data_IF_492174206537
#
_entry.id   IF_492174206537
#
_cell.length_a   1.000
_cell.length_b   1.000
_cell.length_c   1.000
_cell.angle_alpha   90.00
_cell.angle_beta   90.00
_cell.angle_gamma   90.00
#
_symmetry.space_group_name_H-M   'P 1'
#
loop_
_entity.id
_entity.type
_entity.pdbx_description
1 polymer ?
#
# COMPACT_ATOMS: atom_id res chain seq x y z
N UNK A 1 12.19 7.15 -0.58
CA UNK A 1 13.17 7.12 -1.22
C UNK A 1 14.21 5.79 -1.17
N UNK A 2 15.10 5.00 -0.38
CA UNK A 2 15.61 3.78 -0.78
C UNK A 2 14.88 2.54 -0.59
N UNK A 3 14.24 2.37 -0.03
CA UNK A 3 13.08 1.64 0.10
C UNK A 3 12.52 0.94 -0.81
N UNK A 4 12.02 1.78 -1.69
CA UNK A 4 11.29 2.36 -3.02
C UNK A 4 12.03 1.54 -3.80
N UNK A 5 13.50 2.15 -4.09
CA UNK A 5 14.33 2.01 -5.27
C UNK A 5 14.63 0.26 -4.92
N UNK A 6 14.55 -0.56 -3.48
CA UNK A 6 15.09 -2.38 -3.44
C UNK A 6 13.90 -2.37 -4.25
N UNK A 7 12.58 -2.20 -3.18
CA UNK A 7 11.44 -3.16 -3.87
C UNK A 7 11.21 -2.63 -5.33
N UNK A 8 10.97 -1.77 -5.68
CA UNK A 8 11.09 -1.52 -7.69
C UNK A 8 12.03 -2.91 -7.97
N UNK A 9 13.29 -2.62 -7.67
CA UNK A 9 14.83 -3.37 -8.27
C UNK A 9 14.02 -5.37 -8.26
N UNK A 10 13.21 -5.58 -6.96
CA UNK A 10 13.06 -6.82 -7.06
C UNK A 10 11.71 -7.45 -7.82
N UNK A 11 10.90 -6.12 -7.64
CA UNK A 11 9.59 -6.13 -8.82
C UNK A 11 10.27 -6.41 -10.57
N UNK A 12 10.95 -5.32 -10.52
CA UNK A 12 11.32 -5.20 -12.06
C UNK A 12 12.07 -6.73 -12.16
N UNK A 13 12.71 -7.13 -11.79
CA UNK A 13 13.85 -8.72 -12.12
C UNK A 13 13.07 -9.44 -12.24
N UNK A 14 11.94 -9.49 -11.73
CA UNK A 14 10.87 -10.28 -12.38
C UNK A 14 11.30 -11.67 -12.17
N UNK A 15 12.18 -11.52 -11.22
CA UNK A 15 12.53 -13.11 -10.74
C UNK A 15 11.53 -14.44 -10.25
N UNK A 16 11.64 -15.31 -11.44
CA UNK A 16 10.64 -16.05 -10.96
C UNK A 16 10.72 -17.05 -9.94
N UNK A 17 10.23 -17.32 -8.88
CA UNK A 17 10.30 -18.12 -8.08
C UNK A 17 10.24 -19.53 -8.57
N UNK A 18 11.20 -20.19 -8.53
CA UNK A 18 11.92 -20.99 -9.24
C UNK A 18 10.04 -22.10 -8.48
N UNK A 19 9.37 -23.28 -9.69
CA UNK A 19 8.32 -23.72 -9.35
C UNK A 19 9.20 -24.93 -8.00
N UNK A 20 8.56 -24.74 -6.90
CA UNK A 20 8.82 -25.53 -5.83
C UNK A 20 8.54 -26.59 -6.15
N UNK A 21 9.24 -28.00 -6.63
CA UNK A 21 8.72 -29.41 -6.18
C UNK A 21 8.87 -29.98 -4.71
N UNK A 22 7.47 -29.79 -4.34
CA UNK A 22 7.24 -30.38 -3.40
C UNK A 22 8.35 -31.92 -3.30
N UNK A 23 9.33 -32.19 -3.49
CA UNK A 23 9.92 -33.34 -2.75
C UNK A 23 9.92 -33.52 -0.73
N UNK A 24 10.36 -34.31 -0.57
CA UNK A 24 10.47 -34.65 1.45
C UNK A 24 11.61 -33.88 1.71
N UNK A 25 11.96 -32.69 0.98
CA UNK A 25 13.25 -31.44 1.69
C UNK A 25 12.39 -30.42 2.25
N UNK A 26 11.27 -29.88 2.24
CA UNK A 26 10.14 -28.94 2.30
C UNK A 26 10.63 -28.27 3.80
N UNK A 27 11.14 -29.14 5.04
CA UNK A 27 11.75 -28.32 5.83
C UNK A 27 12.67 -27.60 5.86
N UNK A 28 13.98 -27.73 5.23
CA UNK A 28 14.88 -27.13 5.27
C UNK A 28 14.24 -25.53 4.50
N UNK A 29 13.80 -25.51 2.71
CA UNK A 29 14.08 -24.76 2.26
C UNK A 29 12.54 -23.60 3.00
N UNK A 30 11.64 -23.88 3.63
CA UNK A 30 10.84 -23.07 4.67
C UNK A 30 11.60 -22.42 5.91
N UNK A 31 12.75 -23.27 6.47
CA UNK A 31 13.12 -22.77 7.40
C UNK A 31 14.71 -21.66 6.83
N UNK A 32 15.34 -21.67 5.89
CA UNK A 32 15.82 -20.36 5.42
C UNK A 32 15.06 -19.52 5.16
N UNK A 33 13.77 -19.24 4.14
CA UNK A 33 12.96 -17.92 4.12
C UNK A 33 12.79 -17.86 5.41
N UNK A 34 12.27 -18.21 6.30
CA UNK A 34 12.27 -17.71 7.77
C UNK A 34 13.29 -17.07 8.21
N UNK A 35 14.35 -17.34 8.20
CA UNK A 35 15.70 -17.08 8.52
C UNK A 35 16.19 -15.95 8.03
N UNK A 36 16.08 -15.42 6.66
CA UNK A 36 16.03 -14.83 5.99
C UNK A 36 14.98 -13.92 6.19
N UNK A 37 13.77 -13.86 6.61
CA UNK A 37 13.34 -12.96 6.75
C UNK A 37 13.15 -12.13 8.11
N UNK A 38 13.30 -13.35 9.18
CA UNK A 38 13.82 -12.36 10.88
C UNK A 38 15.33 -11.89 10.66
N UNK A 39 15.65 -12.57 10.20
CA UNK A 39 17.39 -11.44 9.95
C UNK A 39 17.11 -10.20 9.19
N UNK A 40 16.41 -10.18 7.81
CA UNK A 40 15.69 -8.98 7.76
C UNK A 40 14.52 -7.95 8.45
N UNK A 41 13.97 -8.77 8.94
CA UNK A 41 13.35 -8.02 10.36
C UNK A 41 14.03 -7.07 11.40
N UNK A 42 14.80 -8.01 11.54
CA UNK A 42 16.20 -7.62 12.91
C UNK A 42 16.99 -6.62 12.33
N UNK A 43 17.53 -6.42 10.95
CA UNK A 43 18.09 -5.58 10.66
C UNK A 43 17.74 -4.00 10.62
N UNK A 44 16.32 -4.21 10.21
CA UNK A 44 15.85 -3.10 9.95
C UNK A 44 15.32 -2.89 11.91
N UNK A 45 15.55 -3.36 12.41
CA UNK A 45 14.72 -3.22 13.71
C UNK A 45 15.67 -2.41 14.68
N UNK A 46 17.05 -2.42 14.39
CA UNK A 46 18.12 -2.69 14.64
C UNK A 46 18.68 -0.84 13.98
N UNK A 47 18.66 -0.83 13.09
CA UNK A 47 18.93 0.55 12.71
C UNK A 47 18.69 1.52 13.52
N UNK A 48 19.85 2.54 14.00
CA UNK A 48 19.79 3.24 15.04
C UNK A 48 18.70 4.76 14.91
N UNK A 49 18.47 5.42 13.29
CA UNK A 49 17.45 5.71 13.26
C UNK A 49 16.26 5.14 13.38
N UNK A 50 15.75 3.86 13.22
CA UNK A 50 14.24 3.37 13.85
C UNK A 50 14.04 3.34 14.81
N UNK A 51 15.22 2.77 15.50
CA UNK A 51 14.81 2.75 16.97
C UNK A 51 15.01 3.56 17.80
N UNK A 52 15.79 4.93 17.68
CA UNK A 52 15.43 6.68 18.16
C UNK A 52 14.05 6.71 18.18
N UNK A 53 14.13 6.82 16.70
CA UNK A 53 12.25 7.63 16.12
C UNK A 53 11.58 6.75 16.80
N UNK A 54 11.38 5.07 16.82
CA UNK A 54 10.70 4.62 17.25
C UNK A 54 10.32 4.68 18.84
N UNK A 55 11.07 5.19 19.73
CA UNK A 55 10.83 6.06 21.04
C UNK A 55 10.33 6.82 21.24
N UNK A 56 10.37 8.23 20.09
CA UNK A 56 9.97 9.03 20.49
C UNK A 56 8.15 8.99 19.45
N UNK A 57 7.37 9.33 20.53
CA UNK A 57 6.12 9.61 20.07
C UNK A 57 5.98 10.57 19.22
N UNK A 58 6.43 10.60 17.88
CA UNK A 58 6.30 11.47 16.62
C UNK A 58 5.26 10.81 15.41
N UNK A 59 4.95 11.73 14.68
CA UNK A 59 4.18 11.63 13.36
C UNK A 59 5.58 11.17 12.67
N UNK A 60 6.28 11.05 12.73
CA UNK A 60 7.93 10.07 11.41
C UNK A 60 7.66 8.52 11.90
N UNK A 61 7.33 7.97 13.13
CA UNK A 61 6.78 6.79 13.09
C UNK A 61 5.39 6.16 12.64
N UNK A 62 4.36 7.13 13.18
CA UNK A 62 3.04 6.65 12.19
C UNK A 62 3.28 6.84 10.72
N UNK A 63 3.56 7.47 10.33
CA UNK A 63 4.45 7.84 8.94
C UNK A 63 4.78 6.56 8.24
N UNK A 64 5.86 6.00 8.80
CA UNK A 64 6.84 5.11 8.61
C UNK A 64 5.87 3.63 8.66
N UNK A 65 5.26 3.73 9.47
CA UNK A 65 4.49 2.24 10.10
C UNK A 65 3.03 2.48 8.90
N UNK A 66 2.40 3.25 8.34
CA UNK A 66 1.69 3.36 7.69
C UNK A 66 2.57 3.30 5.97
N UNK A 67 3.65 3.62 5.67
CA UNK A 67 4.24 3.81 4.73
C UNK A 67 4.34 1.96 4.21
N UNK A 68 5.50 1.55 5.53
CA UNK A 68 5.44 -0.04 5.50
C UNK A 68 4.12 -0.94 5.11
N UNK A 69 2.94 -0.28 5.67
CA UNK A 69 1.64 -1.35 5.37
C UNK A 69 1.10 -1.11 4.20
N UNK A 70 1.45 0.14 3.63
CA UNK A 70 1.28 0.91 2.19
C UNK A 70 2.17 -0.49 1.14
N UNK A 71 3.37 -0.90 1.35
CA UNK A 71 4.01 -1.22 0.58
C UNK A 71 3.64 -2.80 0.68
N UNK A 72 3.34 -3.18 1.82
CA UNK A 72 3.57 -4.66 2.15
C UNK A 72 1.48 -4.92 1.30
N UNK A 73 0.96 -3.88 1.42
CA UNK A 73 -0.19 -4.55 0.40
C UNK A 73 -0.21 -4.89 -0.96
N UNK A 74 0.59 -3.73 -1.89
CA UNK A 74 1.17 -3.58 -3.02
C UNK A 74 1.92 -5.09 -3.24
N UNK A 75 2.54 -5.92 -2.58
CA UNK A 75 3.65 -6.37 -2.72
C UNK A 75 2.35 -8.25 -2.06
N UNK A 76 1.18 -7.91 -1.79
CA UNK A 76 0.11 -8.67 -1.56
C UNK A 76 -0.70 -8.60 -2.62
N UNK A 77 -1.09 -8.03 -3.21
CA UNK A 77 -1.60 -7.32 -4.73
C UNK A 77 -0.74 -8.07 -5.67
N UNK A 78 0.41 -7.69 -6.10
CA UNK A 78 1.09 -8.57 -6.51
C UNK A 78 1.28 -9.78 -6.55
N UNK A 79 1.68 -10.61 -5.34
CA UNK A 79 1.82 -11.88 -5.24
C UNK A 79 0.35 -12.91 -5.64
N UNK A 80 -0.83 -12.28 -5.27
CA UNK A 80 -1.99 -12.75 -5.91
C UNK A 80 -2.72 -13.01 -6.78
N UNK A 81 -1.45 -12.33 -7.39
CA UNK A 81 -1.52 -12.33 -9.22
C UNK A 81 -0.41 -13.53 -9.71
N UNK A 82 0.30 -13.19 -9.14
CA UNK A 82 1.73 -14.20 -9.14
C UNK A 82 1.09 -15.92 -9.12
N UNK A 83 -0.05 -15.83 -8.03
CA UNK A 83 -0.47 -17.35 -7.71
C UNK A 83 -1.88 -17.51 -8.67
N UNK A 84 -2.32 -16.77 -9.83
CA UNK A 84 -3.51 -16.88 -10.50
C UNK A 84 -2.96 -16.93 -11.90
N UNK A 85 -2.31 -19.04 -12.53
CA UNK A 85 -1.65 -18.85 -13.77
C UNK A 85 -2.29 -18.87 -14.96
N UNK A 86 -3.79 -18.49 -14.83
CA UNK A 86 -4.66 -18.57 -15.97
C UNK A 86 -4.33 -17.44 -16.97
N UNK A 87 -3.09 -16.84 -17.14
CA UNK A 87 -2.41 -15.63 -18.48
C UNK A 87 -1.21 -16.23 -19.18
N UNK A 88 -0.58 -17.16 -18.46
CA UNK A 88 0.06 -17.90 -18.90
C UNK A 88 0.08 -18.40 -20.26
N UNK A 89 -0.32 -18.08 -21.58
CA UNK A 89 -0.30 -18.08 -23.18
C UNK A 89 -0.41 -19.23 -23.60
N UNK A 90 -1.50 -20.35 -23.41
CA UNK A 90 -1.81 -21.03 -23.75
C UNK A 90 -2.42 -20.75 -25.16
N UNK A 91 -1.16 -20.68 -26.00
CA UNK A 91 -1.79 -20.81 -27.72
C UNK A 91 -2.71 -22.17 -28.02
N UNK A 92 -3.71 -21.92 -28.06
CA UNK A 92 -4.58 -23.69 -28.61
C UNK A 92 -4.83 -23.63 -29.58
N UNK A 93 -3.93 -25.05 -29.73
CA UNK A 93 -4.81 -25.63 -30.90
C UNK A 93 -6.39 -25.37 -31.16
N UNK A 94 -6.18 -24.66 -31.91
CA UNK A 94 -7.87 -24.39 -32.26
C UNK A 94 -8.49 -25.56 -32.44
N UNK A 95 -9.35 -25.75 -30.87
CA UNK A 95 -10.10 -26.87 -31.03
C UNK A 95 -11.96 -26.16 -31.22
N UNK A 96 -12.76 -26.19 -32.33
CA UNK A 96 -13.60 -25.30 -32.69
C UNK A 96 -15.02 -25.39 -32.19
N UNK A 97 -15.16 -26.23 -30.79
CA UNK A 97 -16.41 -26.98 -30.70
C UNK A 97 -17.10 -26.19 -28.92
N UNK A 98 -16.21 -24.73 -28.24
CA UNK A 98 -16.91 -24.33 -27.41
C UNK A 98 -16.71 -22.46 -27.30
N UNK A 99 -18.12 -22.40 -27.83
CA UNK A 99 -17.54 -20.46 -27.78
C UNK A 99 -18.57 -20.38 -26.46
N UNK A 100 -18.11 -20.90 -24.95
CA UNK A 100 -18.50 -20.29 -23.98
C UNK A 100 -17.15 -19.32 -23.70
N UNK A 101 -17.38 -18.01 -24.48
CA UNK A 101 -16.87 -17.12 -23.79
C UNK A 101 -16.14 -17.31 -22.01
N UNK A 102 -14.65 -17.29 -21.84
CA UNK A 102 -14.00 -17.51 -20.90
C UNK A 102 -14.39 -16.24 -19.89
N UNK A 103 -15.79 -16.31 -19.19
CA UNK A 103 -15.83 -15.01 -18.31
C UNK A 103 -14.81 -15.12 -16.98
N UNK A 104 -13.31 -14.52 -17.48
CA UNK A 104 -12.25 -14.89 -16.16
C UNK A 104 -12.94 -13.96 -15.23
N UNK A 105 -13.53 -14.47 -14.38
CA UNK A 105 -13.66 -13.95 -13.04
C UNK A 105 -12.01 -13.30 -12.53
N UNK A 106 -11.77 -12.47 -13.24
CA UNK A 106 -9.87 -11.72 -12.27
C UNK A 106 -10.86 -10.93 -11.25
N UNK A 107 -11.40 -11.39 -10.31
CA UNK A 107 -11.25 -10.28 -9.10
C UNK A 107 -10.03 -10.62 -8.21
N UNK A 108 -9.19 -9.79 -8.59
CA UNK A 108 -8.71 -8.83 -7.35
C UNK A 108 -9.36 -9.05 -6.08
N UNK A 109 -8.50 -9.14 -5.02
CA UNK A 109 -9.52 -9.16 -3.81
C UNK A 109 -9.45 -7.54 -3.79
N UNK A 110 -10.87 -6.89 -3.77
CA UNK A 110 -11.52 -5.12 -3.43
C UNK A 110 -10.77 -5.05 -2.44
N UNK A 111 -10.76 -6.02 -1.66
CA UNK A 111 -10.34 -5.66 0.01
C UNK A 111 -8.87 -4.97 -0.22
N UNK A 112 -7.85 -5.82 -0.29
CA UNK A 112 -6.20 -5.14 -1.15
C UNK A 112 -6.22 -4.28 -1.87
N UNK A 113 -7.39 -3.49 -2.70
CA UNK A 113 -6.77 -2.03 -2.84
C UNK A 113 -7.47 -1.39 -1.85
N UNK A 114 -8.65 -1.49 -1.61
CA UNK A 114 -9.02 -0.61 -0.69
C UNK A 114 -8.10 -0.18 1.02
N UNK A 115 -7.58 -1.42 1.16
CA UNK A 115 -6.22 -1.18 2.21
C UNK A 115 -5.23 -0.56 1.96
N UNK A 116 -4.83 -0.57 0.75
CA UNK A 116 -3.85 -0.12 0.05
C UNK A 116 -4.36 1.84 -0.17
N UNK A 117 -5.56 1.77 -0.41
CA UNK A 117 -6.29 3.16 -0.74
C UNK A 117 -5.95 4.05 1.21
N UNK A 118 -6.77 2.86 2.01
CA UNK A 118 -6.92 3.35 3.61
C UNK A 118 -5.66 3.50 4.08
N UNK A 119 -4.39 2.92 4.27
CA UNK A 119 -3.25 3.30 4.42
C UNK A 119 -2.24 4.21 4.02
N UNK A 120 -2.48 4.65 2.26
CA UNK A 120 -2.40 6.13 1.74
C UNK A 120 -2.88 7.28 2.37
N UNK A 121 -4.20 6.92 2.80
CA UNK A 121 -4.80 8.47 3.43
C UNK A 121 -4.55 8.68 4.73
N UNK A 122 -4.13 7.18 5.58
CA UNK A 122 -3.90 7.72 7.15
C UNK A 122 -2.27 8.26 6.93
N UNK A 123 -1.12 7.80 6.28
CA UNK A 123 -0.11 8.38 6.24
C UNK A 123 -0.25 9.73 5.42
N UNK A 124 -0.91 10.46 4.64
CA UNK A 124 -1.37 11.48 4.05
C UNK A 124 -1.92 12.16 5.72
N UNK A 125 -2.50 12.36 6.36
CA UNK A 125 -3.57 12.58 7.59
C UNK A 125 -1.81 12.53 8.52
N UNK A 126 -0.82 11.96 8.08
CA UNK A 126 0.08 12.05 9.31
C UNK A 126 1.27 12.93 9.25
N UNK A 127 1.59 13.45 7.71
CA UNK A 127 2.30 14.09 7.35
C UNK A 127 1.92 14.60 5.85
N UNK A 128 2.28 15.99 5.34
CA UNK A 128 1.64 16.32 4.00
C UNK A 128 2.97 15.64 3.11
N UNK A 129 4.05 15.71 3.21
CA UNK A 129 4.79 14.96 2.62
C UNK A 129 4.46 13.46 2.03
N UNK A 130 3.86 12.85 2.78
CA UNK A 130 3.15 11.47 2.46
C UNK A 130 2.64 12.14 0.84
N UNK A 131 2.15 12.86 0.75
CA UNK A 131 0.86 13.21 -0.50
C UNK A 131 2.07 12.48 -1.91
N UNK A 132 3.02 12.12 -1.58
CA UNK A 132 3.82 11.46 -3.05
C UNK A 132 3.27 9.49 -3.12
N UNK A 133 2.63 9.37 -1.73
CA UNK A 133 2.61 8.00 -1.55
C UNK A 133 0.97 7.53 -2.46
N UNK A 134 0.09 8.46 -2.98
CA UNK A 134 -0.97 7.79 -3.99
C UNK A 134 0.06 8.09 -5.88
N UNK A 135 0.76 8.97 -5.74
CA UNK A 135 1.84 8.71 -6.76
C UNK A 135 2.76 7.22 -6.89
N UNK A 136 3.45 6.53 -6.03
CA UNK A 136 3.45 5.57 -6.29
C UNK A 136 2.78 4.40 -6.22
N UNK A 137 2.03 4.43 -5.60
CA UNK A 137 0.93 3.57 -5.61
C UNK A 137 0.39 3.32 -6.93
N UNK A 138 0.16 4.39 -7.50
CA UNK A 138 -0.29 4.62 -9.18
C UNK A 138 1.04 3.80 -10.11
N UNK A 139 2.06 4.15 -9.79
CA UNK A 139 3.51 3.52 -10.46
C UNK A 139 3.27 2.24 -10.07
N UNK A 140 3.16 2.13 -8.87
CA UNK A 140 3.41 0.22 -7.83
C UNK A 140 2.30 -0.34 -9.08
N UNK A 141 0.87 0.01 -9.06
CA UNK A 141 -0.17 -0.65 -9.74
C UNK A 141 -0.03 -0.65 -11.73
N UNK A 142 0.94 0.35 -11.78
CA UNK A 142 1.35 0.34 -13.70
C UNK A 142 2.13 -0.84 -13.68
N UNK A 143 2.99 -0.92 -12.76
CA UNK A 143 4.63 -1.75 -12.71
C UNK A 143 3.75 -3.39 -13.03
N UNK A 144 2.64 -3.90 -11.80
CA UNK A 144 1.89 -5.16 -11.95
C UNK A 144 1.61 -5.41 -13.18
N UNK A 145 0.03 -4.31 -13.38
CA UNK A 145 -0.07 -4.52 -14.61
C UNK A 145 0.41 -4.58 -16.05
N UNK A 146 1.75 -3.82 -16.02
CA UNK A 146 2.33 -4.29 -16.85
C UNK A 146 3.09 -5.67 -17.28
N UNK A 147 3.49 -6.34 -15.82
CA UNK A 147 3.91 -7.29 -15.79
C UNK A 147 3.77 -8.30 -15.92
N UNK A 148 2.33 -8.13 -15.27
CA UNK A 148 1.15 -9.69 -15.29
C UNK A 148 0.02 -9.09 -16.27
N UNK A 149 0.35 -8.24 -17.80
CA UNK A 149 -0.33 -7.94 -19.17
C UNK A 149 -1.72 -8.08 -18.54
N UNK A 150 -2.19 -6.89 -17.39
CA UNK A 150 -3.84 -6.68 -16.75
C UNK A 150 -4.12 -5.73 -18.56
N UNK A 151 -5.55 -5.60 -18.66
CA UNK A 151 -5.66 -4.60 -19.91
C UNK A 151 -6.46 -3.75 -18.73
N UNK A 152 -6.50 -2.68 -19.87
CA UNK A 152 -6.29 -0.85 -19.17
C UNK A 152 -7.73 -0.42 -18.47
N UNK A 153 -8.53 -2.05 -18.67
CA UNK A 153 -10.10 -1.17 -18.00
C UNK A 153 -9.53 -1.83 -16.25
N UNK A 154 -9.03 -2.61 -16.52
CA UNK A 154 -8.76 -3.64 -15.10
C UNK A 154 -7.63 -2.68 -14.06
N UNK A 155 -6.75 -2.40 -14.86
CA UNK A 155 -5.75 -1.23 -14.17
C UNK A 155 -6.31 0.36 -13.49
N UNK A 156 -7.43 0.41 -14.45
CA UNK A 156 -8.07 2.12 -14.25
C UNK A 156 -8.90 1.44 -13.11
N UNK A 157 -9.70 0.56 -12.98
CA UNK A 157 -10.80 0.13 -11.88
C UNK A 157 -9.82 0.02 -10.58
N UNK A 158 -8.41 -0.55 -10.45
CA UNK A 158 -7.43 -0.63 -9.27
C UNK A 158 -7.24 1.21 -8.62
N UNK A 159 -7.01 1.72 -9.74
CA UNK A 159 -6.68 2.48 -9.22
C UNK A 159 -7.56 3.53 -8.85
N UNK A 160 -8.53 3.56 -9.17
CA UNK A 160 -10.03 4.37 -8.86
C UNK A 160 -10.78 3.54 -7.35
N UNK A 161 -10.17 2.28 -7.02
CA UNK A 161 -11.14 2.06 -5.92
C UNK A 161 -9.68 2.68 -4.98
N UNK A 162 -8.65 2.54 -4.91
CA UNK A 162 -7.41 2.54 -4.13
C UNK A 162 -7.23 4.13 -3.96
N UNK A 163 -7.63 5.22 -5.02
CA UNK A 163 -7.77 6.65 -5.08
C UNK A 163 -9.50 6.83 -3.92
N UNK A 164 -10.35 6.34 -4.70
CA UNK A 164 -11.50 6.15 -4.08
C UNK A 164 -11.49 6.42 -2.17
N UNK A 165 -10.94 5.20 -1.94
CA UNK A 165 -10.36 4.67 -0.58
C UNK A 165 -9.57 5.97 -0.28
N UNK A 166 -8.59 6.27 -0.49
CA UNK A 166 -7.86 7.30 -0.07
C UNK A 166 -8.49 8.72 -0.02
N UNK A 167 -9.10 8.84 -0.43
CA UNK A 167 -9.69 9.91 -0.40
C UNK A 167 -11.18 9.99 0.65
N UNK A 168 -11.86 8.83 0.69
CA UNK A 168 -12.70 8.92 1.97
C UNK A 168 -11.90 8.94 3.34
N UNK A 169 -10.64 8.38 3.62
CA UNK A 169 -9.85 8.55 4.81
C UNK A 169 -9.23 9.98 4.85
N UNK A 170 -8.73 10.08 3.94
CA UNK A 170 -8.47 11.78 3.96
C UNK A 170 -9.42 13.03 4.49
N UNK A 171 -10.45 12.45 3.56
CA UNK A 171 -11.75 13.56 3.77
C UNK A 171 -12.32 13.73 4.96
N UNK A 172 -12.39 13.28 6.04
CA UNK A 172 -12.65 13.11 7.21
C UNK A 172 -11.93 14.30 8.25
N UNK A 173 -10.37 14.09 7.49
CA UNK A 173 -9.65 15.36 8.34
C UNK A 173 -9.65 16.49 7.68
N UNK A 174 -9.83 16.71 6.50
CA UNK A 174 -9.95 17.85 5.50
C UNK A 174 -11.25 18.91 5.79
N UNK A 175 -12.40 17.51 6.11
CA UNK A 175 -13.61 17.88 6.50
C UNK A 175 -13.58 18.50 8.09
N UNK A 176 -12.80 17.62 9.18
CA UNK A 176 -12.40 18.76 10.44
C UNK A 176 -12.01 20.23 9.69
N UNK A 177 -11.13 19.95 9.03
CA UNK A 177 -9.90 21.43 9.13
C UNK A 177 -11.26 22.60 8.17
N UNK A 178 -12.04 22.39 7.41
CA UNK A 178 -13.16 23.50 6.69
C UNK A 178 -13.38 23.70 7.67
N UNK A 179 -14.25 22.70 8.63
CA UNK A 179 -15.26 22.86 9.58
C UNK A 179 -14.85 24.13 10.55
N UNK A 180 -13.36 23.86 11.15
CA UNK A 180 -13.33 24.75 11.67
C UNK A 180 -12.55 26.13 11.31
N UNK A 181 -12.09 26.17 10.35
CA UNK A 181 -11.48 27.34 9.50
C UNK A 181 -13.35 28.11 9.03
N UNK A 182 -14.85 27.96 8.98
CA UNK A 182 -15.70 28.42 8.75
C UNK A 182 -16.00 29.52 10.18
N UNK A 183 -15.41 28.80 11.46
CA UNK A 183 -15.41 29.64 12.64
C UNK A 183 -14.56 30.74 12.53
N UNK A 184 -13.44 30.75 12.02
CA UNK A 184 -13.01 32.05 11.73
C UNK A 184 -13.72 33.55 11.32
N UNK A 185 -14.76 33.15 10.59
CA UNK A 185 -15.66 34.42 10.12
C UNK A 185 -16.85 34.81 11.91
N UNK A 186 -16.98 33.90 12.43
CA UNK A 186 -17.65 34.24 13.86
C UNK A 186 -16.98 34.49 14.74
N UNK A 187 -15.60 33.84 15.24
CA UNK A 187 -14.98 33.82 16.29
C UNK A 187 -13.58 34.97 15.61
N UNK A 188 -13.79 35.26 14.98
CA UNK A 188 -12.20 36.84 14.62
C UNK A 188 -10.95 35.81 13.77
N UNK A 189 -10.42 36.48 13.52
CA UNK A 189 -9.27 36.11 12.64
C UNK A 189 -8.40 35.07 13.55
N UNK A 190 -8.09 35.80 14.53
CA UNK A 190 -7.15 35.31 15.38
C UNK A 190 -7.20 34.01 16.69
N UNK A 191 -8.68 33.69 17.11
CA UNK A 191 -9.38 32.90 17.83
C UNK A 191 -9.85 31.30 17.06
N UNK A 192 -10.49 31.85 15.39
CA UNK A 192 -10.84 30.98 14.81
C UNK A 192 -9.43 30.15 14.19
N UNK A 193 -8.14 30.70 13.92
CA UNK A 193 -7.42 30.13 13.24
C UNK A 193 -6.01 29.14 14.32
N UNK A 194 -6.03 29.90 15.60
CA UNK A 194 -5.73 28.95 16.81
C UNK A 194 -6.43 27.99 17.32
N UNK A 195 -7.87 27.97 17.17
CA UNK A 195 -8.79 26.47 17.81
C UNK A 195 -8.15 25.60 17.46
N UNK A 196 -7.76 25.11 16.07
CA UNK A 196 -7.08 24.05 15.90
C UNK A 196 -6.40 23.82 16.69
N UNK A 197 -5.06 24.64 16.68
CA UNK A 197 -3.88 24.08 17.14
C UNK A 197 -3.95 24.36 18.87
N UNK A 198 -4.91 24.83 19.69
CA UNK A 198 -5.45 24.44 21.08
C UNK A 198 -6.22 23.49 21.15
N UNK A 199 -6.94 23.11 20.28
CA UNK A 199 -7.96 21.93 20.19
C UNK A 199 -6.83 20.87 19.95
N UNK A 200 -5.91 20.89 19.45
CA UNK A 200 -4.74 19.66 19.08
C UNK A 200 -4.18 19.51 20.60
N UNK A 201 -3.48 20.73 21.23
CA UNK A 201 -2.56 20.69 22.19
C UNK A 201 -3.41 20.28 23.56
N UNK A 202 -4.36 20.66 23.36
CA UNK A 202 -5.41 20.20 24.77
C UNK A 202 -5.43 19.46 24.90
N UNK A 203 -5.83 17.67 23.84
CA UNK A 203 -5.75 16.65 24.01
C UNK A 203 -5.07 15.88 24.72
N UNK A 204 -3.51 16.36 24.79
CA UNK A 204 -2.41 15.80 25.27
C UNK A 204 -2.24 16.45 26.51
N UNK A 205 -2.97 17.48 27.11
CA UNK A 205 -2.79 17.54 29.04
C UNK A 205 -3.92 17.46 29.43
N UNK A 206 -4.80 16.44 29.26
CA UNK A 206 -5.51 15.66 30.28
C UNK A 206 -5.58 14.34 30.72
N UNK A 207 -4.42 13.61 30.50
CA UNK A 207 -4.08 12.58 30.81
C UNK A 207 -2.82 12.48 31.41
#
# INVERSE_FOLDING_TARGET
>A
GAAAIIVTYFIARGVPFPPVDIGPSLPRQLLERIILALGAAAVVAFIPRFALTGSMLNYETALAFFAALFLWQLLKISKAEAENPQFIIHNPEPTPSNLQSPVSNYQLPITNLLLLGLFTGLAITTKLSALILPFEAVVGLALIARHYGWPWPRWLRAVAITATATLVTVSWWFGFVIYQFNTVTEDGWWTGLLRPIIAADASDATT
#
